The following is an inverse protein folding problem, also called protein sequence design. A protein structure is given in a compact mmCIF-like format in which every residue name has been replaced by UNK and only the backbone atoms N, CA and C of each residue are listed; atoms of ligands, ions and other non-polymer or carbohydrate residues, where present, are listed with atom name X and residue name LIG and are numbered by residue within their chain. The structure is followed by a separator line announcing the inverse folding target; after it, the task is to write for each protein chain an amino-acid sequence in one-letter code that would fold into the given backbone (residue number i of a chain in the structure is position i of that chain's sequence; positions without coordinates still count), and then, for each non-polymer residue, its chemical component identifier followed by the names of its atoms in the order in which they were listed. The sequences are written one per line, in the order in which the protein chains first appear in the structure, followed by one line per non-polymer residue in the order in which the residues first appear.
data_IF_744112375046
#
_entry.id   IF_744112375046
#
_cell.length_a   1.000
_cell.length_b   1.000
_cell.length_c   1.000
_cell.angle_alpha   90.00
_cell.angle_beta   90.00
_cell.angle_gamma   90.00
#
_symmetry.space_group_name_H-M   'P 1'
#
loop_
_entity.id
_entity.type
_entity.pdbx_description
1 polymer ?
#
# COMPACT_ATOMS: atom_id res chain seq x y z
N UNK A 1 17.87 15.54 0.73
CA UNK A 1 17.07 14.93 1.39
C UNK A 1 16.40 13.26 0.78
N UNK A 2 16.69 12.31 1.49
CA UNK A 2 16.09 11.05 1.42
C UNK A 2 14.95 11.39 1.06
N UNK A 3 13.68 11.08 0.34
CA UNK A 3 12.41 11.33 0.61
C UNK A 3 12.19 9.62 1.46
N UNK A 4 11.60 9.67 2.21
CA UNK A 4 11.25 8.41 3.15
C UNK A 4 10.41 7.79 2.08
N UNK A 5 10.54 6.62 1.94
CA UNK A 5 10.08 6.18 0.96
C UNK A 5 9.44 4.83 1.53
N UNK A 6 8.70 5.09 2.98
CA UNK A 6 8.18 4.02 3.26
C UNK A 6 6.57 4.95 3.84
N UNK A 7 5.59 3.98 3.88
CA UNK A 7 4.08 3.79 4.60
C UNK A 7 4.35 3.06 5.58
N UNK A 8 3.48 3.60 6.48
CA UNK A 8 2.59 2.72 7.66
C UNK A 8 1.02 2.05 6.99
N UNK A 9 0.95 1.50 7.12
CA UNK A 9 -0.63 0.90 6.92
C UNK A 9 -1.06 -0.50 7.96
N UNK A 10 -2.30 -0.41 8.13
CA UNK A 10 -2.55 -1.69 9.24
C UNK A 10 -3.33 -2.81 8.39
N UNK A 11 -2.68 -3.79 9.06
CA UNK A 11 -3.20 -4.75 8.30
C UNK A 11 -4.15 -5.67 8.76
N UNK A 12 -4.80 -6.71 7.82
CA UNK A 12 -6.47 -7.28 8.21
C UNK A 12 -6.46 -7.56 9.50
N UNK A 13 -4.90 -8.10 10.23
CA UNK A 13 -5.26 -8.47 11.65
C UNK A 13 -5.50 -7.11 12.48
N UNK A 14 -5.18 -5.92 12.39
CA UNK A 14 -5.09 -4.39 12.80
C UNK A 14 -3.29 -4.38 13.16
N UNK A 15 -2.50 -5.08 12.94
CA UNK A 15 -1.12 -4.25 12.95
C UNK A 15 -0.10 -3.91 12.09
N UNK A 16 0.83 -2.89 12.66
CA UNK A 16 1.23 -2.23 11.53
C UNK A 16 1.88 -3.02 10.73
N UNK A 17 1.42 -2.60 9.20
CA UNK A 17 2.79 -3.32 8.15
C UNK A 17 3.40 -1.71 7.11
N UNK A 18 4.84 -1.65 7.57
CA UNK A 18 5.89 -0.90 6.72
C UNK A 18 6.02 -1.24 5.53
N UNK A 19 5.43 -0.56 4.73
CA UNK A 19 5.51 -0.87 3.39
C UNK A 19 6.58 0.42 2.59
N UNK A 20 7.87 -0.48 1.75
CA UNK A 20 8.72 0.39 1.23
C UNK A 20 7.66 0.78 -0.49
N UNK A 21 7.52 1.91 -0.49
CA UNK A 21 6.66 2.55 -1.67
C UNK A 21 7.03 2.25 -3.44
N UNK A 22 8.58 2.20 -3.15
CA UNK A 22 9.22 1.91 -3.84
C UNK A 22 9.30 -0.06 -4.78
N UNK A 23 8.97 -0.55 -3.59
CA UNK A 23 8.46 -1.98 -3.82
C UNK A 23 6.68 -2.29 -4.09
N UNK A 24 5.90 -1.18 -4.13
CA UNK A 24 4.88 -1.47 -4.68
C UNK A 24 4.73 -1.38 -6.27
N UNK A 25 3.83 -2.81 -6.28
CA UNK A 25 3.92 -3.22 -7.77
C UNK A 25 2.49 -2.38 -8.67
N UNK A 26 1.69 -3.10 -7.56
CA UNK A 26 -0.26 -2.92 -7.85
C UNK A 26 -0.57 -2.72 -6.46
N UNK A 27 -2.25 -1.57 -6.39
CA UNK A 27 -2.73 -1.70 -5.51
C UNK A 27 -4.04 -1.90 -5.84
N UNK A 28 -4.81 -2.96 -5.33
CA UNK A 28 -6.03 -3.56 -6.10
C UNK A 28 -7.49 -3.82 -5.06
N UNK A 29 -7.87 -2.87 -5.13
CA UNK A 29 -9.51 -3.84 -4.58
C UNK A 29 -10.30 -4.98 -5.01
N UNK A 30 -10.22 -5.37 -3.77
CA UNK A 30 -11.18 -6.86 -4.47
C UNK A 30 -12.47 -6.70 -3.40
N UNK A 31 -13.43 -6.80 -4.05
CA UNK A 31 -14.80 -6.53 -3.61
C UNK A 31 -15.78 -7.46 -2.84
N UNK A 32 -15.26 -8.64 -2.69
CA UNK A 32 -15.96 -9.85 -1.99
C UNK A 32 -14.50 -10.74 -1.79
N UNK A 33 -14.28 -10.26 -0.40
CA UNK A 33 -14.63 -9.48 0.73
C UNK A 33 -13.98 -8.35 0.17
N UNK A 34 -14.83 -7.22 0.49
CA UNK A 34 -14.27 -5.78 0.39
C UNK A 34 -12.68 -5.35 0.86
N UNK A 35 -11.70 -5.59 0.32
CA UNK A 35 -10.51 -5.61 0.10
C UNK A 35 -9.58 -4.88 -0.14
N UNK A 36 -8.68 -4.09 0.28
CA UNK A 36 -7.66 -3.67 -0.54
C UNK A 36 -5.89 -4.57 -0.49
N UNK A 37 -5.63 -4.76 -1.30
CA UNK A 37 -4.45 -5.61 -1.61
C UNK A 37 -3.30 -4.59 -2.12
N UNK A 38 -2.29 -4.87 -1.54
CA UNK A 38 -1.26 -4.13 -1.47
C UNK A 38 0.47 -5.09 -2.14
N UNK A 39 0.30 -5.19 -3.42
CA UNK A 39 1.28 -6.37 -4.09
C UNK A 39 2.60 -5.56 -3.91
N UNK A 40 4.01 -6.19 -3.86
CA UNK A 40 5.40 -6.37 -3.51
C UNK A 40 5.96 -6.46 -4.63
N UNK A 41 6.97 -5.92 -5.07
CA UNK A 41 7.75 -6.09 -5.98
C UNK A 41 8.47 -7.68 -4.97
N UNK A 42 8.97 -8.52 -5.44
CA UNK A 42 9.69 -9.91 -5.27
C UNK A 42 8.71 -11.38 -5.20
N UNK A 43 7.69 -10.92 -5.38
CA UNK A 43 6.97 -12.44 -5.90
C UNK A 43 5.20 -11.81 -6.63
N UNK A 44 4.91 -12.62 -7.47
CA UNK A 44 3.31 -12.13 -7.60
C UNK A 44 2.47 -12.74 -6.65
N UNK A 45 2.21 -13.36 -6.28
CA UNK A 45 2.15 -13.87 -4.67
C UNK A 45 1.95 -13.17 -3.39
N UNK A 46 3.24 -12.41 -3.44
CA UNK A 46 3.39 -11.79 -1.72
C UNK A 46 2.37 -9.74 -2.10
N UNK A 47 1.14 -10.12 -1.38
CA UNK A 47 0.65 -9.00 -1.35
C UNK A 47 0.12 -8.77 0.49
N UNK A 48 -0.01 -7.94 0.64
CA UNK A 48 -0.35 -7.59 2.08
C UNK A 48 -2.05 -6.73 2.00
N UNK A 49 -2.69 -7.65 2.65
CA UNK A 49 -4.08 -6.85 2.85
C UNK A 49 -4.36 -5.87 3.99
N UNK A 50 -4.72 -4.79 3.81
CA UNK A 50 -4.70 -3.69 4.34
C UNK A 50 -6.29 -3.41 4.75
N UNK A 51 -6.84 -2.67 6.24
CA UNK A 51 -7.98 -2.44 6.46
C UNK A 51 -8.02 -0.36 5.62
N UNK A 52 -7.15 -0.01 5.22
CA UNK A 52 -7.00 1.09 4.74
C UNK A 52 -7.71 1.22 3.37
N UNK A 53 -8.96 2.14 3.26
CA UNK A 53 -9.46 2.08 1.44
C UNK A 53 -8.45 2.33 0.47
N UNK A 54 -8.99 2.14 -0.80
CA UNK A 54 -8.15 2.90 -1.62
C UNK A 54 -7.58 3.69 -1.84
N UNK A 55 -8.46 5.28 -1.40
CA UNK A 55 -7.96 6.06 -1.87
C UNK A 55 -7.14 6.88 -0.43
N UNK A 56 -7.50 6.18 0.70
CA UNK A 56 -6.21 6.38 2.05
C UNK A 56 -4.94 5.62 1.70
N UNK A 57 -5.10 4.32 0.77
CA UNK A 57 -3.45 3.71 0.39
C UNK A 57 -3.12 4.64 -0.76
N UNK A 58 -3.71 5.43 -1.44
CA UNK A 58 -3.33 6.17 -2.58
C UNK A 58 -2.74 7.52 -2.00
N UNK A 59 -3.28 8.10 -1.14
CA UNK A 59 -3.21 9.85 -0.57
C UNK A 59 -1.89 9.23 0.48
N UNK A 60 -1.54 8.36 0.84
CA UNK A 60 -0.42 7.53 2.12
C UNK A 60 0.99 7.53 0.98
N UNK A 61 1.09 6.72 -0.23
CA UNK A 61 1.70 6.53 -1.04
C UNK A 61 1.83 8.13 -1.82
N UNK A 62 1.10 8.85 -1.62
CA UNK A 62 1.28 10.38 -2.44
C UNK A 62 1.97 11.04 -1.94
N UNK A 63 1.42 11.09 -0.35
CA UNK A 63 2.90 11.44 0.25
C UNK A 63 3.86 11.66 0.42
N UNK A 64 4.68 10.50 0.26
CA UNK A 64 6.23 9.91 -0.07
C UNK A 64 6.59 9.92 -1.25
N UNK A 65 6.14 9.98 -2.14
CA UNK A 65 6.36 9.53 -3.16
C UNK A 65 6.82 11.16 -4.35
N UNK A 66 6.07 12.19 -3.65
CA UNK A 66 6.22 13.91 -3.77
C UNK A 66 5.55 14.09 -5.33
N UNK A 67 4.28 13.37 -5.51
CA UNK A 67 3.79 13.18 -6.86
C UNK A 67 2.09 12.85 -7.17
N UNK A 68 1.39 13.34 -7.62
CA UNK A 68 0.29 12.35 -7.73
C UNK A 68 0.16 11.37 -8.34
N UNK A 69 -0.39 10.15 -7.60
CA UNK A 69 -0.73 8.57 -8.13
C UNK A 69 -2.22 8.95 -8.99
N UNK A 70 -1.86 8.52 -10.22
CA UNK A 70 -3.03 8.86 -11.24
C UNK A 70 -3.58 7.19 -11.61
#
# INVERSE_FOLDING_TARGET
MAANTFIELTDKNGRPALINVNNITSVVVYTDPEMVHVYVIGDNQSFVTVKETYDEVKAKIASVSGGSIW
#
